data_IF_976587036892
#
_entry.id   IF_976587036892
#
_cell.length_a   1.000
_cell.length_b   1.000
_cell.length_c   1.000
_cell.angle_alpha   90.00
_cell.angle_beta   90.00
_cell.angle_gamma   90.00
#
_symmetry.space_group_name_H-M   'P 1'
#
loop_
_entity.id
_entity.type
_entity.pdbx_description
1 polymer ?
#
# COMPACT_ATOMS: atom_id res chain seq x y z
N UNK A 1 5.84 -18.44 8.85
CA UNK A 1 5.32 -18.72 7.12
C UNK A 1 4.13 -18.30 7.58
N UNK A 2 3.37 -17.34 6.36
CA UNK A 2 2.26 -17.02 6.14
C UNK A 2 1.20 -17.93 5.86
N UNK A 3 0.09 -17.84 6.77
CA UNK A 3 -0.69 -19.43 6.81
C UNK A 3 -1.28 -19.73 5.20
N UNK A 4 -0.73 -20.51 4.45
CA UNK A 4 -1.36 -20.46 2.79
C UNK A 4 -2.76 -20.60 2.80
N UNK A 5 -3.71 -21.03 4.27
CA UNK A 5 -4.94 -20.36 3.82
C UNK A 5 -5.33 -18.75 3.81
N UNK A 6 -4.52 -18.36 4.40
CA UNK A 6 -4.56 -16.66 4.83
C UNK A 6 -4.29 -15.91 3.16
N UNK A 7 -3.21 -16.83 2.63
CA UNK A 7 -3.10 -16.38 0.85
C UNK A 7 -3.94 -16.67 0.57
N UNK A 8 -4.53 -17.72 0.46
CA UNK A 8 -5.50 -18.72 -0.29
C UNK A 8 -6.83 -17.91 -0.47
N UNK A 9 -7.41 -17.64 0.83
CA UNK A 9 -8.40 -16.98 1.19
C UNK A 9 -8.15 -15.38 0.07
N UNK A 10 -7.26 -14.80 0.36
CA UNK A 10 -6.92 -13.28 -0.01
C UNK A 10 -6.91 -13.60 -1.38
N UNK A 11 -6.71 -14.39 -2.66
CA UNK A 11 -6.21 -14.62 -3.58
C UNK A 11 -7.77 -15.17 -3.81
N UNK A 12 -8.55 -15.70 -3.42
CA UNK A 12 -9.62 -16.21 -3.92
C UNK A 12 -10.68 -15.12 -4.24
N UNK A 13 -10.90 -14.66 -3.21
CA UNK A 13 -11.42 -12.86 -3.15
C UNK A 13 -11.00 -11.87 -4.30
N UNK A 14 -9.91 -12.13 -4.73
CA UNK A 14 -9.35 -11.03 -5.15
C UNK A 14 -10.31 -11.55 -7.00
N UNK A 15 -10.13 -12.83 -7.21
CA UNK A 15 -10.51 -13.33 -8.11
C UNK A 15 -11.70 -13.26 -8.06
N UNK A 16 -12.65 -13.41 -7.20
CA UNK A 16 -13.36 -13.25 -7.14
C UNK A 16 -14.39 -11.92 -7.47
N UNK A 17 -13.56 -10.73 -6.87
CA UNK A 17 -13.76 -9.54 -7.46
C UNK A 17 -13.69 -9.36 -8.84
N UNK A 18 -12.50 -9.62 -9.28
CA UNK A 18 -12.63 -9.06 -10.77
C UNK A 18 -13.19 -10.45 -11.66
N UNK A 19 -14.08 -11.36 -11.22
CA UNK A 19 -14.97 -12.06 -11.94
C UNK A 19 -16.51 -11.82 -11.93
N UNK A 20 -17.01 -11.37 -10.82
CA UNK A 20 -18.22 -10.16 -10.82
C UNK A 20 -18.15 -9.05 -11.03
N UNK A 21 -17.16 -8.57 -10.97
CA UNK A 21 -17.11 -6.68 -12.23
C UNK A 21 -16.68 -7.14 -13.21
N UNK A 22 -16.72 -7.87 -14.08
CA UNK A 22 -16.17 -8.20 -15.45
C UNK A 22 -14.67 -7.51 -15.81
N UNK A 23 -14.17 -7.56 -14.73
CA UNK A 23 -12.66 -7.24 -14.78
C UNK A 23 -12.43 -5.93 -13.84
N UNK A 24 -11.19 -4.76 -13.60
CA UNK A 24 -11.34 -3.89 -12.99
C UNK A 24 -11.51 -2.60 -13.93
N UNK A 25 -13.22 -2.59 -14.07
CA UNK A 25 -13.38 -1.39 -14.70
C UNK A 25 -14.04 -0.42 -13.70
N UNK A 26 -13.30 0.82 -13.21
CA UNK A 26 -13.83 1.22 -12.54
C UNK A 26 -15.76 1.82 -12.52
N UNK A 27 -15.93 1.98 -11.02
CA UNK A 27 -17.64 1.77 -11.06
C UNK A 27 -17.58 2.74 -9.71
N UNK A 28 -18.37 3.58 -9.59
CA UNK A 28 -18.75 4.90 -8.33
C UNK A 28 -19.96 4.28 -7.92
N UNK A 29 -20.16 2.81 -7.80
CA UNK A 29 -21.22 2.36 -7.07
C UNK A 29 -20.94 1.65 -5.48
N UNK A 30 -21.82 1.67 -5.18
CA UNK A 30 -21.47 1.67 -3.41
C UNK A 30 -21.22 -0.29 -3.30
N UNK A 31 -21.38 -0.86 -4.37
CA UNK A 31 -22.21 -2.24 -4.01
C UNK A 31 -20.07 -2.74 -4.59
N UNK A 32 -19.55 -1.91 -5.52
CA UNK A 32 -18.31 -2.55 -6.54
C UNK A 32 -17.26 -1.58 -5.50
N UNK A 33 -17.92 -0.70 -4.82
CA UNK A 33 -16.44 -0.18 -3.72
C UNK A 33 -16.64 -0.83 -2.41
N UNK A 34 -17.79 -1.39 -1.90
CA UNK A 34 -17.88 -3.03 -0.68
C UNK A 34 -16.84 -3.76 -1.16
N UNK A 35 -17.37 -4.94 -2.65
CA UNK A 35 -16.34 -5.61 -3.48
C UNK A 35 -14.98 -5.23 -3.52
N UNK A 36 -14.39 -4.41 -3.76
CA UNK A 36 -12.92 -3.71 -4.05
C UNK A 36 -12.53 -3.93 -2.97
N UNK A 37 -13.07 -3.51 -1.70
CA UNK A 37 -11.89 -3.87 -0.22
C UNK A 37 -12.15 -5.43 0.74
N UNK A 38 -13.44 -6.21 -0.30
CA UNK A 38 -13.85 -7.02 0.74
C UNK A 38 -12.62 -8.03 1.17
N UNK A 39 -11.24 -8.44 0.00
CA UNK A 39 -10.32 -8.79 -0.20
C UNK A 39 -9.66 -8.68 1.08
N UNK A 40 -9.08 -7.34 1.52
CA UNK A 40 -8.69 -6.64 2.85
C UNK A 40 -9.36 -6.72 3.98
N UNK A 41 -10.30 -6.37 3.68
CA UNK A 41 -11.13 -6.80 5.21
C UNK A 41 -11.46 -8.63 5.40
N UNK A 42 -11.65 -8.90 4.57
CA UNK A 42 -11.23 -10.85 5.04
C UNK A 42 -9.85 -10.54 5.54
N UNK A 43 -8.60 -10.47 4.86
CA UNK A 43 -7.13 -10.46 5.16
C UNK A 43 -6.87 -10.06 7.28
N UNK A 44 -7.70 -9.11 7.23
CA UNK A 44 -7.58 -8.13 8.51
C UNK A 44 -8.59 -9.00 9.70
N UNK A 45 -9.70 -9.73 8.88
CA UNK A 45 -10.45 -10.53 9.84
C UNK A 45 -9.40 -12.02 10.07
N UNK A 46 -8.68 -12.21 9.57
CA UNK A 46 -8.03 -13.63 9.59
C UNK A 46 -6.86 -13.37 10.31
N UNK A 47 -6.21 -12.49 10.31
CA UNK A 47 -4.78 -11.96 10.98
C UNK A 47 -5.49 -11.68 12.63
N UNK A 48 -6.61 -10.97 13.09
CA UNK A 48 -7.40 -10.34 14.20
C UNK A 48 -7.81 -12.48 14.79
N UNK A 49 -8.14 -13.10 14.11
CA UNK A 49 -8.22 -14.55 14.32
C UNK A 49 -6.98 -15.35 14.72
N UNK A 50 -6.49 -14.69 14.21
CA UNK A 50 -4.62 -15.16 14.94
C UNK A 50 -4.19 -16.29 13.33
N UNK A 51 -4.99 -15.87 12.41
CA UNK A 51 -3.84 -16.77 11.41
C UNK A 51 -2.74 -16.30 10.83
N UNK A 52 -1.23 -16.23 11.29
CA UNK A 52 0.03 -15.45 11.08
C UNK A 52 0.59 -15.87 12.24
N UNK A 53 1.77 -15.93 11.87
CA UNK A 53 3.25 -15.99 13.26
C UNK A 53 3.09 -14.43 13.54
N UNK A 54 2.63 -13.32 14.22
CA UNK A 54 2.65 -12.41 14.35
C UNK A 54 2.61 -12.57 15.93
N UNK A 55 3.43 -11.55 16.55
CA UNK A 55 3.47 -11.36 18.31
C UNK A 55 1.89 -10.54 18.07
N UNK A 56 0.95 -10.60 19.00
CA UNK A 56 0.27 -9.70 19.63
C UNK A 56 -0.26 -8.51 19.60
N UNK A 57 0.95 -7.74 19.66
CA UNK A 57 1.35 -6.49 19.46
C UNK A 57 1.13 -5.95 18.40
N UNK A 58 2.13 -6.72 17.05
CA UNK A 58 2.11 -6.62 15.74
C UNK A 58 1.01 -6.93 15.17
N UNK A 59 0.62 -8.15 15.61
CA UNK A 59 -1.07 -8.90 15.07
C UNK A 59 -2.17 -7.32 15.00
N UNK A 60 -2.27 -6.30 15.94
CA UNK A 60 -3.23 -5.76 16.28
C UNK A 60 -2.93 -4.25 15.59
N UNK A 61 -1.67 -3.87 15.23
CA UNK A 61 -1.21 -2.57 14.28
C UNK A 61 -1.65 -3.29 12.71
N UNK A 62 -1.45 -4.67 12.45
CA UNK A 62 -1.13 -5.27 11.11
C UNK A 62 -3.33 -5.30 10.23
N UNK A 63 -3.42 -5.25 11.61
CA UNK A 63 -4.97 -5.44 11.91
C UNK A 63 -5.72 -4.16 11.72
N UNK A 64 -5.24 -3.02 12.38
CA UNK A 64 -5.94 -1.54 11.94
C UNK A 64 -5.21 -1.45 11.26
N UNK A 65 -3.88 -1.03 10.35
CA UNK A 65 -3.46 -1.03 9.31
C UNK A 65 -4.31 -1.67 8.05
N UNK A 66 -4.55 -2.69 8.00
CA UNK A 66 -5.70 -2.97 6.90
C UNK A 66 -7.04 -2.42 7.07
N UNK A 67 -7.61 -2.36 8.43
CA UNK A 67 -8.80 -2.08 7.70
C UNK A 67 -8.75 -0.31 7.66
N UNK A 68 -7.71 0.46 8.01
CA UNK A 68 -7.32 2.03 7.40
C UNK A 68 -6.88 1.97 5.80
N UNK A 69 -6.65 0.87 5.51
CA UNK A 69 -6.32 0.44 4.15
C UNK A 69 -7.47 0.26 3.64
N UNK A 70 -8.35 -0.67 3.57
CA UNK A 70 -9.61 -0.44 2.75
C UNK A 70 -10.87 0.40 3.13
N UNK A 71 -10.30 1.35 4.20
CA UNK A 71 -11.51 2.21 4.54
C UNK A 71 -10.70 3.55 3.74
N UNK A 72 -9.56 3.58 3.49
CA UNK A 72 -8.84 4.85 2.29
C UNK A 72 -9.39 4.08 1.19
N UNK A 73 -9.06 2.68 0.59
CA UNK A 73 -9.73 2.64 -0.54
C UNK A 73 -10.92 2.77 -0.92
N UNK A 74 -11.91 2.41 -0.31
CA UNK A 74 -13.24 2.92 -0.22
C UNK A 74 -13.65 3.99 -0.28
N UNK A 75 -13.47 5.24 0.62
CA UNK A 75 -13.59 6.34 0.27
C UNK A 75 -13.17 6.75 -1.02
N UNK A 76 -11.66 6.79 -1.72
CA UNK A 76 -11.24 7.38 -2.99
C UNK A 76 -12.34 6.17 -4.09
N UNK A 77 -12.66 4.70 -3.58
CA UNK A 77 -13.53 4.36 -4.66
C UNK A 77 -15.04 4.57 -4.44
N UNK A 78 -15.62 5.47 -3.91
CA UNK A 78 -17.05 5.85 -3.68
C UNK A 78 -17.32 7.20 -4.73
N UNK A 79 -16.11 8.38 -4.11
CA UNK A 79 -16.02 9.45 -4.35
C UNK A 79 -14.87 10.02 -4.75
N UNK A 80 -14.44 10.76 -5.76
CA UNK A 80 -13.19 11.06 -5.99
C UNK A 80 -13.11 12.19 -5.42
N UNK A 81 -13.87 13.27 -4.43
CA UNK A 81 -13.45 14.49 -3.61
C UNK A 81 -13.21 13.78 -2.79
N UNK A 82 -13.10 12.79 -1.76
CA UNK A 82 -12.72 11.97 -0.71
C UNK A 82 -11.28 12.08 -0.68
N UNK A 83 -10.54 11.78 -1.86
CA UNK A 83 -9.42 11.71 -2.05
C UNK A 83 -8.27 12.08 -0.92
N UNK A 84 -8.57 13.23 -0.22
CA UNK A 84 -8.10 13.76 0.87
C UNK A 84 -8.27 12.82 2.13
N UNK A 85 -9.41 12.33 2.42
CA UNK A 85 -9.41 11.63 3.77
C UNK A 85 -9.21 10.07 2.98
N UNK A 86 -9.27 9.62 2.45
CA UNK A 86 -8.80 8.23 1.91
C UNK A 86 -7.19 8.26 1.90
N UNK A 87 -6.37 9.43 1.77
CA UNK A 87 -5.18 9.67 1.46
C UNK A 87 -4.90 9.44 2.88
N UNK A 88 -5.18 10.18 3.99
CA UNK A 88 -5.14 9.97 5.26
C UNK A 88 -5.45 9.06 6.16
N UNK A 89 -6.39 7.98 5.44
CA UNK A 89 -6.57 6.55 6.16
C UNK A 89 -5.14 6.15 5.61
N UNK A 90 -5.14 5.48 4.67
CA UNK A 90 -3.64 5.07 3.93
C UNK A 90 -2.71 5.50 4.76
N UNK A 91 -2.32 6.93 4.70
CA UNK A 91 -0.91 7.55 5.23
C UNK A 91 -0.80 7.17 7.24
N UNK A 92 -1.76 6.95 7.55
CA UNK A 92 -1.85 6.59 9.08
C UNK A 92 -1.44 4.58 9.12
N UNK A 93 -2.11 3.95 7.96
CA UNK A 93 -1.87 2.58 7.74
C UNK A 93 -0.16 2.14 7.56
N UNK A 94 -0.28 3.64 6.42
CA UNK A 94 1.57 2.66 6.31
C UNK A 94 2.63 3.15 7.83
N UNK A 95 2.24 4.55 8.50
CA UNK A 95 2.63 4.80 9.96
C UNK A 95 2.65 3.56 10.39
N UNK A 96 1.71 2.89 10.72
CA UNK A 96 1.63 2.11 11.92
C UNK A 96 2.37 0.55 11.18
N UNK A 97 2.71 0.34 10.10
CA UNK A 97 2.94 -0.62 9.48
C UNK A 97 4.50 -0.01 9.62
N UNK A 98 4.99 1.05 9.33
CA UNK A 98 6.44 1.33 9.30
C UNK A 98 7.20 1.32 10.67
N UNK A 99 6.75 1.58 11.94
CA UNK A 99 6.67 1.88 12.95
C UNK A 99 7.15 0.33 13.72
N UNK A 100 6.88 -1.10 13.01
CA UNK A 100 7.01 -1.85 13.83
C UNK A 100 8.85 -2.49 13.26
N UNK A 101 9.26 -2.28 12.24
CA UNK A 101 10.66 -2.49 11.29
C UNK A 101 11.64 -1.18 11.18
N UNK A 102 11.25 -0.49 11.40
CA UNK A 102 12.26 1.13 11.23
C UNK A 102 13.18 0.90 12.24
N UNK A 103 12.77 0.01 13.55
CA UNK A 103 13.58 0.32 14.49
C UNK A 103 14.56 -0.90 14.11
N UNK A 104 13.69 -2.08 13.83
CA UNK A 104 15.03 -2.81 13.15
C UNK A 104 16.46 -2.84 11.89
N UNK A 105 15.85 -1.61 11.65
CA UNK A 105 16.73 -0.97 10.33
C UNK A 105 18.39 -1.05 10.99
N UNK A 106 19.50 -1.77 10.09
CA UNK A 106 20.88 -1.26 10.61
C UNK A 106 21.64 -0.31 9.95
N UNK A 107 20.88 -0.01 8.92
CA UNK A 107 21.77 0.80 8.46
C UNK A 107 20.51 1.94 7.21
N UNK A 108 20.24 3.06 7.03
CA UNK A 108 19.98 3.36 5.86
C UNK A 108 20.51 3.59 4.72
N UNK A 109 19.66 3.43 3.54
CA UNK A 109 20.26 3.61 1.99
C UNK A 109 19.87 4.98 1.63
N UNK A 110 20.82 6.04 1.52
CA UNK A 110 20.85 7.26 1.39
C UNK A 110 20.36 7.65 -0.31
N UNK A 111 21.62 6.49 -0.99
CA UNK A 111 21.57 6.56 -2.50
C UNK A 111 20.19 6.37 -3.06
N UNK A 112 19.26 5.32 -2.20
CA UNK A 112 18.10 4.79 -2.62
C UNK A 112 17.18 5.78 -2.43
N UNK A 113 17.07 6.46 -0.71
CA UNK A 113 16.02 7.47 -0.44
C UNK A 113 16.17 8.78 -1.60
N UNK A 114 17.47 9.30 -1.97
CA UNK A 114 17.75 10.45 -2.84
C UNK A 114 16.93 9.96 -4.44
N UNK A 115 17.30 8.64 -4.75
CA UNK A 115 16.45 8.37 -6.02
C UNK A 115 15.20 8.70 -6.21
N UNK A 116 14.39 7.65 -4.65
CA UNK A 116 12.86 7.95 -4.47
C UNK A 116 12.55 9.26 -4.51
N UNK A 117 12.98 9.84 -3.43
CA UNK A 117 12.96 11.43 -3.25
C UNK A 117 12.90 12.56 -5.09
N UNK A 118 13.78 11.96 -5.18
CA UNK A 118 13.79 12.66 -6.74
C UNK A 118 13.32 12.37 -7.83
N UNK A 119 12.55 11.00 -7.70
CA UNK A 119 11.46 10.47 -8.52
C UNK A 119 9.84 11.42 -8.44
N UNK A 120 9.75 11.53 -6.47
CA UNK A 120 8.79 12.16 -5.81
C UNK A 120 8.57 13.61 -6.35
N UNK A 121 9.89 13.96 -6.54
CA UNK A 121 9.93 15.74 -7.22
C UNK A 121 9.39 15.91 -8.26
N UNK A 122 9.87 14.68 -8.89
CA UNK A 122 9.20 15.32 -10.28
C UNK A 122 7.94 14.87 -10.78
N UNK A 123 7.12 13.84 -10.21
CA UNK A 123 6.14 13.52 -9.86
C UNK A 123 4.51 14.65 -9.49
N UNK A 124 5.98 15.40 -8.01
CA UNK A 124 4.86 16.67 -7.44
C UNK A 124 4.58 18.03 -8.64
N UNK A 125 5.79 17.96 -8.95
CA UNK A 125 6.00 19.25 -9.50
C UNK A 125 5.36 18.95 -11.16
N UNK A 126 5.15 17.94 -11.59
CA UNK A 126 4.67 17.43 -13.13
C UNK A 126 2.66 17.54 -13.01
N UNK A 127 2.34 16.37 -11.69
CA UNK A 127 0.93 15.78 -11.62
C UNK A 127 0.19 16.35 -10.31
N UNK A 128 0.78 17.00 -8.95
CA UNK A 128 0.36 17.58 -7.99
C UNK A 128 0.22 19.33 -8.30
N UNK A 129 1.69 20.10 -8.28
CA UNK A 129 1.65 21.33 -8.30
C UNK A 129 1.12 22.53 -9.14
N UNK A 130 0.31 21.89 -10.34
CA UNK A 130 -0.28 22.43 -11.02
C UNK A 130 -1.84 22.51 -10.78
N UNK A 131 -1.80 21.50 -9.59
CA UNK A 131 -3.74 21.31 -9.18
C UNK A 131 -3.33 22.70 -7.74
N UNK A 132 -2.37 22.17 -6.89
CA UNK A 132 -2.26 23.21 -6.06
C UNK A 132 -3.38 24.32 -5.66
N UNK A 133 -3.56 25.09 -6.52
CA UNK A 133 -3.95 26.58 -6.14
C UNK A 133 -5.12 26.64 -6.70
N UNK A 134 -5.77 24.92 -7.15
CA UNK A 134 -7.51 25.05 -7.52
C UNK A 134 -8.07 23.68 -6.41
N UNK A 135 -7.02 22.91 -5.41
CA UNK A 135 -7.05 21.75 -4.31
C UNK A 135 -6.42 21.48 -3.67
N UNK A 136 -5.90 22.99 -2.82
CA UNK A 136 -4.62 22.81 -1.78
C UNK A 136 -4.77 21.51 -0.96
N UNK A 137 -6.35 21.47 -0.68
CA UNK A 137 -6.25 20.61 0.73
C UNK A 137 -5.90 18.88 0.18
N UNK A 138 -6.37 18.57 -1.17
CA UNK A 138 -5.95 17.34 -1.32
C UNK A 138 -4.58 17.37 -2.05
N UNK A 139 -3.99 18.16 -2.37
CA UNK A 139 -2.58 18.38 -3.03
C UNK A 139 -1.71 18.39 -1.68
N UNK A 140 -1.92 18.83 -0.54
CA UNK A 140 -1.41 18.45 0.62
C UNK A 140 -1.29 17.17 1.00
N UNK A 141 -2.41 16.73 0.72
CA UNK A 141 -2.54 15.15 1.56
C UNK A 141 -1.72 14.52 0.58
N UNK A 142 -1.74 15.00 -1.45
CA UNK A 142 -1.10 13.94 -1.76
C UNK A 142 0.39 13.34 -1.46
N UNK A 143 0.89 15.23 -1.36
CA UNK A 143 2.61 15.16 -0.62
C UNK A 143 2.62 14.52 0.39
N UNK A 144 1.77 14.85 1.91
CA UNK A 144 1.86 13.98 2.54
C UNK A 144 2.30 12.22 2.80
N UNK A 145 0.95 11.96 1.90
CA UNK A 145 0.71 10.81 1.83
C UNK A 145 1.88 10.33 1.08
N UNK A 146 2.38 10.58 -0.05
CA UNK A 146 3.58 10.41 -1.14
C UNK A 146 5.03 10.16 -0.51
N UNK A 147 4.98 11.12 0.60
CA UNK A 147 5.91 11.09 1.73
C UNK A 147 6.32 9.57 2.54
N UNK A 148 4.92 9.48 3.21
CA UNK A 148 4.70 8.60 4.11
C UNK A 148 4.87 6.99 3.20
N UNK A 149 4.52 6.63 2.33
CA UNK A 149 4.40 5.70 1.37
C UNK A 149 5.93 5.39 0.89
N UNK A 150 6.66 6.73 0.37
CA UNK A 150 8.48 6.32 0.08
C UNK A 150 8.89 6.28 0.85
N UNK A 151 8.98 6.81 2.55
CA UNK A 151 9.36 6.46 3.51
C UNK A 151 9.19 5.03 3.75
N UNK A 152 8.39 4.05 3.62
CA UNK A 152 7.92 2.29 3.73
C UNK A 152 8.75 2.20 3.05
N UNK A 153 8.88 2.35 1.49
CA UNK A 153 9.77 1.84 0.88
C UNK A 153 11.26 2.05 0.59
N UNK A 154 11.91 3.02 0.95
CA UNK A 154 12.87 3.49 1.53
C UNK A 154 13.67 2.69 2.68
N UNK A 155 12.67 2.50 4.08
CA UNK A 155 13.09 2.18 4.61
C UNK A 155 13.31 0.16 4.99
N UNK A 156 11.96 -0.06 4.23
CA UNK A 156 12.08 -1.80 3.39
C UNK A 156 13.01 -2.15 2.62
N UNK A 157 13.47 -1.16 1.82
CA UNK A 157 14.74 -1.13 0.98
C UNK A 157 15.88 -1.47 1.27
N UNK A 158 16.28 -0.44 2.31
CA UNK A 158 16.90 -0.23 3.35
C UNK A 158 17.45 -1.58 3.99
N UNK A 159 16.40 -2.05 4.74
CA UNK A 159 16.78 -3.43 5.47
C UNK A 159 17.17 -4.77 4.59
N UNK A 160 16.25 -4.21 3.15
CA UNK A 160 16.61 -5.54 2.66
C UNK A 160 18.35 -5.53 2.14
N UNK A 161 18.78 -4.10 1.57
CA UNK A 161 20.27 -3.91 1.07
C UNK A 161 21.14 -3.91 2.51
N UNK A 162 20.91 -3.98 3.77
CA UNK A 162 21.79 -3.57 4.58
C UNK A 162 21.89 -4.63 6.02
N UNK A 163 20.27 -5.51 5.75
CA UNK A 163 19.63 -6.51 7.07
C UNK A 163 19.22 -5.61 7.99
N UNK A 164 18.72 -6.37 8.98
CA UNK A 164 18.36 -6.19 10.39
C UNK A 164 19.42 -6.35 11.19
N UNK A 165 18.88 -5.30 12.49
CA UNK A 165 19.88 -6.01 13.91
C UNK A 165 19.63 -7.75 13.66
N UNK A 166 21.04 -7.96 14.19
CA UNK A 166 21.01 -9.27 14.16
C UNK A 166 20.75 -10.55 13.08
N UNK A 167 20.61 -9.60 11.72
CA UNK A 167 20.17 -10.73 10.56
C UNK A 167 21.27 -10.23 9.37
N UNK A 168 22.01 -10.97 8.71
CA UNK A 168 22.26 -10.59 7.34
C UNK A 168 21.54 -9.84 6.25
N UNK A 169 22.05 -9.33 4.74
CA UNK A 169 21.29 -8.44 4.20
C UNK A 169 20.54 -9.56 3.59
N UNK A 170 19.62 -9.00 2.16
CA UNK A 170 19.58 -9.84 1.47
C UNK A 170 18.42 -11.40 1.80
N UNK A 171 18.08 -10.81 2.97
CA UNK A 171 16.71 -11.95 3.01
C UNK A 171 15.64 -12.21 2.32
N UNK A 172 14.87 -13.33 1.73
CA UNK A 172 14.12 -13.60 1.05
C UNK A 172 13.02 -12.99 1.16
N UNK A 173 12.51 -12.64 2.92
CA UNK A 173 11.52 -11.86 3.57
C UNK A 173 11.56 -10.20 3.32
N UNK A 174 12.71 -9.97 3.61
CA UNK A 174 13.18 -8.26 3.46
C UNK A 174 12.52 -8.15 1.81
N UNK A 175 12.97 -8.86 0.90
CA UNK A 175 12.78 -8.60 -0.76
C UNK A 175 11.65 -8.72 -0.95
N UNK A 176 10.40 -9.56 -0.45
CA UNK A 176 9.01 -9.53 -0.64
C UNK A 176 8.74 -8.61 -0.30
N UNK A 177 8.62 -8.42 1.27
CA UNK A 177 7.68 -6.90 1.88
C UNK A 177 8.90 -5.71 0.90
N UNK A 178 9.94 -5.56 0.51
CA UNK A 178 10.11 -4.18 -0.02
C UNK A 178 9.29 -3.91 -1.84
N UNK A 179 9.57 -5.21 -2.36
CA UNK A 179 8.61 -5.79 -3.94
C UNK A 179 7.40 -4.62 -3.16
N UNK A 180 6.38 -4.93 -2.20
CA UNK A 180 5.47 -5.42 -2.00
C UNK A 180 5.33 -3.92 -1.88
N UNK A 181 6.01 -3.07 -1.20
CA UNK A 181 5.82 -1.50 -0.88
C UNK A 181 6.43 -0.69 -2.23
N UNK A 182 7.11 -1.45 -3.01
CA UNK A 182 7.71 -0.66 -4.08
C UNK A 182 6.60 -0.58 -5.51
N UNK A 183 6.14 -2.21 -5.46
CA UNK A 183 4.72 -2.17 -6.32
C UNK A 183 3.47 -0.99 -6.09
N UNK A 184 3.40 -0.89 -4.91
CA UNK A 184 2.15 0.13 -4.01
C UNK A 184 2.58 1.12 -4.79
N UNK A 185 3.71 1.88 -4.33
CA UNK A 185 4.39 3.04 -4.87
C UNK A 185 4.27 3.40 -6.13
N UNK A 186 4.32 2.44 -7.48
CA UNK A 186 4.47 2.30 -8.38
C UNK A 186 2.61 2.37 -8.67
N UNK A 187 1.79 1.83 -8.33
CA UNK A 187 0.50 1.70 -8.31
C UNK A 187 0.17 3.11 -8.18
N UNK A 188 0.33 3.84 -6.98
CA UNK A 188 -0.48 5.02 -6.51
C UNK A 188 0.12 6.32 -7.30
N UNK A 189 1.62 6.50 -8.01
CA UNK A 189 1.93 6.63 -9.33
C UNK A 189 1.09 6.99 -10.33
N UNK A 190 0.58 5.57 -11.29
CA UNK A 190 0.47 5.38 -11.76
C UNK A 190 -1.64 6.17 -11.41
N UNK A 191 -1.94 5.79 -10.41
CA UNK A 191 -3.15 6.14 -9.82
C UNK A 191 -2.89 7.87 -9.89
N UNK A 192 -2.40 8.82 -9.77
CA UNK A 192 -1.54 10.34 -9.51
C UNK A 192 -1.86 11.02 -10.66
N UNK A 193 -0.93 9.93 -12.03
CA UNK A 193 -0.66 10.40 -13.60
C UNK A 193 -2.29 10.25 -13.89
N UNK A 194 -2.70 9.15 -13.75
CA UNK A 194 -4.28 9.12 -14.06
C UNK A 194 -5.37 10.02 -13.55
N UNK A 195 -5.14 10.89 -13.43
CA UNK A 195 -5.86 12.08 -12.49
C UNK A 195 -6.40 12.63 -13.87
N UNK A 196 -8.08 13.54 -13.92
CA UNK A 196 -9.08 13.66 -15.42
C UNK A 196 -8.28 14.23 -16.11
N UNK A 197 -7.22 14.69 -16.47
CA UNK A 197 -6.88 15.81 -17.25
C UNK A 197 -5.93 14.91 -18.02
N UNK A 198 -5.79 13.06 -17.78
CA UNK A 198 -4.69 12.33 -18.56
C UNK A 198 -5.41 11.14 -18.77
N UNK A 199 -6.72 10.58 -18.76
CA UNK A 199 -7.29 9.37 -18.56
C UNK A 199 -6.31 8.54 -19.79
N UNK A 200 -5.04 7.32 -19.10
CA UNK A 200 -4.34 6.68 -19.17
C UNK A 200 -5.45 5.17 -19.60
N UNK A 201 -5.67 4.73 -20.78
CA UNK A 201 -6.24 3.46 -21.09
C UNK A 201 -5.56 2.32 -19.93
N UNK A 202 -6.55 1.91 -18.99
CA UNK A 202 -6.67 0.63 -18.37
C UNK A 202 -5.25 1.12 -17.36
N UNK A 203 -5.90 2.44 -17.12
CA UNK A 203 -4.81 2.62 -15.62
C UNK A 203 -5.90 1.96 -14.33
N UNK A 204 -6.88 1.73 -14.69
CA UNK A 204 -7.80 1.10 -12.96
C UNK A 204 -7.38 -0.21 -13.19
N UNK A 205 -7.03 -1.53 -13.84
CA UNK A 205 -6.56 -1.75 -14.27
C UNK A 205 -5.36 -2.30 -13.71
N UNK A 206 -3.76 -1.65 -14.06
CA UNK A 206 -2.96 -1.69 -13.69
C UNK A 206 -2.61 -1.09 -11.88
N UNK A 207 -3.79 -0.18 -11.79
CA UNK A 207 -4.00 0.23 -9.89
C UNK A 207 -4.56 -1.01 -9.36
N UNK A 208 -5.59 -1.31 -9.41
CA UNK A 208 -5.83 -2.49 -8.95
C UNK A 208 -5.35 -3.73 -8.86
N UNK A 209 -4.47 -4.21 -9.74
CA UNK A 209 -3.45 -5.57 -9.56
C UNK A 209 -2.76 -5.26 -9.16
N UNK A 210 -2.11 -3.65 -9.20
CA UNK A 210 -0.90 -3.41 -8.49
C UNK A 210 -0.91 -3.41 -7.31
N UNK A 211 -1.87 -2.87 -6.24
CA UNK A 211 -2.77 -2.54 -5.02
C UNK A 211 -3.13 -3.64 -4.30
N UNK A 212 -3.83 -4.95 -5.11
CA UNK A 212 -3.73 -6.29 -4.81
C UNK A 212 -3.04 -7.04 -4.74
N UNK A 213 -1.73 -6.82 -5.24
CA UNK A 213 -0.11 -8.02 -5.47
C UNK A 213 0.57 -7.03 -4.13
N UNK A 214 0.57 -6.03 -4.28
CA UNK A 214 1.09 -5.60 -2.69
C UNK A 214 1.12 -5.57 -1.57
N UNK A 215 -0.48 -5.29 -1.17
CA UNK A 215 -1.31 -5.96 -0.20
C UNK A 215 -0.51 -7.64 -0.06
N UNK A 216 -1.07 -8.67 -0.82
CA UNK A 216 -0.36 -9.28 -0.66
C UNK A 216 1.36 -9.78 -0.14
N UNK A 217 1.86 -8.86 -1.10
CA UNK A 217 3.70 -9.37 -0.86
C UNK A 217 3.93 -8.66 0.42
N UNK A 218 3.09 -7.94 0.74
CA UNK A 218 3.57 -6.77 2.33
C UNK A 218 3.00 -7.94 3.16
N UNK A 219 2.05 -8.33 3.27
CA UNK A 219 1.73 -9.59 4.28
C UNK A 219 2.51 -10.99 4.59
N UNK A 220 2.88 -11.40 3.15
CA UNK A 220 3.77 -11.97 3.21
C UNK A 220 4.85 -11.75 3.90
N UNK A 221 5.42 -10.91 3.50
CA UNK A 221 7.19 -10.13 3.62
C UNK A 221 7.37 -9.44 5.54
N UNK A 222 5.94 -9.59 6.13
CA UNK A 222 5.77 -9.19 7.71
C UNK A 222 5.74 -10.55 8.28
N UNK A 223 6.07 -11.43 7.92
CA UNK A 223 5.47 -12.41 8.41
C UNK A 223 7.05 -13.42 9.33
N UNK A 224 7.89 -12.27 10.32
CA UNK A 224 8.75 -13.70 10.67
C UNK A 224 8.71 -13.32 12.73
N UNK A 225 8.19 -13.94 13.30
CA UNK A 225 8.61 -13.81 14.66
C UNK A 225 10.23 -13.87 14.55
N UNK A 226 10.78 -12.93 15.60
CA UNK A 226 12.07 -13.28 15.72
C UNK A 226 11.61 -14.07 16.98
#
# INVERSE_FOLDING_TARGET
>A
MSSPALLATYSGLVLVFLWENGGFEKRYTFDYCLFEIFPTLALSGLLYKGHGDFTKEDRQSHVLSLILAAIGQFLIGIRPWLLALGGISFGISHILVINQFITKMKKFSYGFAILILAYNVLLGDFFILPYFWSKPLTSIMCILYSFTLSSAVVISGSIYFYGRHGTGPNQKIDLIRFLGYFIFFLSDSVYLISHPDFSIPGSNFVVLTTYFTAIYLIMWGQNQSD
#
